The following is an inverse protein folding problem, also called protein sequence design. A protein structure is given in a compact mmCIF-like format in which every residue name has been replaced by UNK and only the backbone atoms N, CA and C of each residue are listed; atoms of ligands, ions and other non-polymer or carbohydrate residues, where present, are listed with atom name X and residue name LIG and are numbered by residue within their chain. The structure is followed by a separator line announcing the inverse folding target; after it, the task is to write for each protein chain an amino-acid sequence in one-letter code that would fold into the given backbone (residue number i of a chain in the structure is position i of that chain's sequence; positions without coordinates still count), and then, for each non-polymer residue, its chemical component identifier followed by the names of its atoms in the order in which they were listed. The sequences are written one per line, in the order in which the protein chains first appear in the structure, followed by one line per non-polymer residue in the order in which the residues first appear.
data_IF_418004850838
#
_entry.id   IF_418004850838
#
_cell.length_a   1.000
_cell.length_b   1.000
_cell.length_c   1.000
_cell.angle_alpha   90.00
_cell.angle_beta   90.00
_cell.angle_gamma   90.00
#
_symmetry.space_group_name_H-M   'P 1'
#
loop_
_entity.id
_entity.type
_entity.pdbx_description
1 polymer ?
#
# COMPACT_ATOMS: atom_id res chain seq x y z
N UNK A 1 26.92 -1.26 9.07
CA UNK A 1 26.72 -1.89 7.85
C UNK A 1 25.83 -1.00 6.64
N UNK A 2 24.76 -1.63 6.69
CA UNK A 2 23.34 -1.12 5.83
C UNK A 2 23.17 0.13 6.08
N UNK A 3 23.10 0.95 7.16
CA UNK A 3 22.91 2.91 7.25
C UNK A 3 23.91 3.10 6.42
N UNK A 4 24.83 2.93 6.40
CA UNK A 4 26.53 3.65 5.53
C UNK A 4 26.40 2.89 3.71
N UNK A 5 25.95 2.10 3.33
CA UNK A 5 25.54 1.54 2.06
C UNK A 5 24.33 2.02 1.50
N UNK A 6 23.30 2.12 2.34
CA UNK A 6 22.14 3.15 1.88
C UNK A 6 21.92 4.20 2.04
N UNK A 7 22.98 5.06 2.61
CA UNK A 7 23.22 6.62 3.04
C UNK A 7 21.99 7.28 3.94
N UNK A 8 21.40 5.92 4.93
CA UNK A 8 20.29 6.41 5.57
C UNK A 8 20.96 7.33 6.58
N UNK A 9 19.98 8.51 7.19
CA UNK A 9 20.70 9.24 7.94
C UNK A 9 20.82 8.57 9.28
N UNK A 10 22.02 9.43 9.75
CA UNK A 10 22.64 8.52 11.03
C UNK A 10 21.35 8.24 12.57
N UNK A 11 20.63 9.00 12.42
CA UNK A 11 19.58 9.51 13.43
C UNK A 11 18.81 8.20 13.29
N UNK A 12 18.32 7.53 12.07
CA UNK A 12 17.19 6.46 11.69
C UNK A 12 16.82 5.60 12.34
N UNK A 13 17.72 4.87 13.09
CA UNK A 13 17.50 4.40 14.74
C UNK A 13 16.71 4.62 15.38
N UNK A 14 17.36 5.74 15.71
CA UNK A 14 16.94 6.79 17.05
C UNK A 14 15.17 7.27 16.81
N UNK A 15 15.15 7.48 15.85
CA UNK A 15 13.55 7.93 15.62
C UNK A 15 12.73 6.77 15.00
N UNK A 16 13.42 5.52 14.59
CA UNK A 16 12.62 3.89 14.65
C UNK A 16 12.45 4.02 15.90
N UNK A 17 13.31 3.84 16.94
CA UNK A 17 13.06 3.35 18.25
C UNK A 17 11.99 4.29 18.85
N UNK A 18 12.22 5.61 18.79
CA UNK A 18 11.43 7.05 20.04
C UNK A 18 10.04 7.05 19.07
N UNK A 19 9.63 6.69 17.66
CA UNK A 19 8.49 7.67 17.28
C UNK A 19 7.72 6.31 16.99
N UNK A 20 8.69 5.18 16.29
CA UNK A 20 8.29 3.87 15.42
C UNK A 20 7.62 3.93 14.07
N UNK A 21 8.04 5.02 13.44
CA UNK A 21 8.00 5.37 12.05
C UNK A 21 8.97 6.52 11.88
N UNK A 22 9.69 6.23 10.42
CA UNK A 22 10.95 7.10 9.69
C UNK A 22 10.50 6.93 7.75
N UNK A 23 10.68 8.43 7.86
CA UNK A 23 10.77 8.28 6.57
C UNK A 23 12.24 8.71 6.09
N UNK A 24 12.28 7.90 4.91
CA UNK A 24 13.86 7.84 4.01
C UNK A 24 13.51 8.04 2.83
N UNK A 25 14.61 9.26 2.85
CA UNK A 25 14.88 9.51 0.98
C UNK A 25 15.78 9.18 0.40
N UNK A 26 16.61 9.23 -0.91
CA UNK A 26 17.46 8.73 -1.45
C UNK A 26 17.52 7.47 -1.74
N UNK A 27 16.62 6.77 -1.29
CA UNK A 27 16.61 5.41 -1.85
C UNK A 27 16.23 4.53 -3.13
N UNK A 28 15.09 6.00 -3.81
CA UNK A 28 14.68 5.71 -5.18
C UNK A 28 15.61 6.54 -5.98
N UNK A 29 16.42 7.57 -5.71
CA UNK A 29 17.05 8.54 -6.72
C UNK A 29 17.54 7.96 -8.10
N UNK A 30 17.97 7.13 -8.53
CA UNK A 30 18.09 6.25 -9.64
C UNK A 30 17.51 5.85 -10.55
N UNK A 31 15.80 6.40 -9.78
CA UNK A 31 14.50 6.30 -10.99
C UNK A 31 14.87 7.53 -11.90
N UNK A 32 15.37 9.18 -11.21
CA UNK A 32 16.06 9.63 -11.97
C UNK A 32 17.22 9.93 -12.95
N UNK A 33 17.60 8.78 -12.82
CA UNK A 33 18.78 8.48 -14.30
C UNK A 33 18.18 8.43 -15.84
N UNK A 34 18.88 8.32 -16.46
CA UNK A 34 18.53 8.48 -18.10
C UNK A 34 17.44 8.98 -18.15
N UNK A 35 17.16 10.56 -18.42
CA UNK A 35 16.17 11.83 -18.13
C UNK A 35 15.05 11.37 -17.53
N UNK A 36 15.06 10.34 -16.52
CA UNK A 36 14.13 10.40 -15.56
C UNK A 36 13.50 9.18 -16.06
N UNK A 37 14.27 8.41 -16.94
CA UNK A 37 13.40 6.94 -17.84
C UNK A 37 12.12 6.17 -16.67
N UNK A 38 12.71 6.20 -15.72
CA UNK A 38 11.76 5.13 -14.15
C UNK A 38 10.87 5.69 -14.31
N UNK A 39 10.95 6.93 -13.40
CA UNK A 39 10.26 8.25 -12.98
C UNK A 39 9.23 8.03 -13.95
N UNK A 40 9.39 8.16 -15.25
CA UNK A 40 8.20 8.84 -15.84
C UNK A 40 7.41 7.95 -16.36
N UNK A 41 8.35 6.17 -16.62
CA UNK A 41 7.62 5.33 -16.69
C UNK A 41 6.44 5.00 -15.47
N UNK A 42 7.21 5.41 -13.91
CA UNK A 42 5.99 5.03 -13.13
C UNK A 42 4.95 6.09 -13.01
N UNK A 43 5.12 7.35 -13.35
CA UNK A 43 4.23 8.67 -13.66
C UNK A 43 2.77 8.08 -14.87
N UNK A 44 3.06 7.27 -15.99
CA UNK A 44 2.28 6.93 -17.04
C UNK A 44 1.87 5.36 -16.34
N UNK A 45 2.08 4.94 -16.13
CA UNK A 45 1.58 3.55 -15.17
C UNK A 45 0.77 3.92 -14.05
N UNK A 46 0.85 4.65 -13.32
CA UNK A 46 -0.55 5.22 -12.81
C UNK A 46 -1.56 5.83 -13.18
N UNK A 47 -1.26 6.18 -14.38
CA UNK A 47 -2.44 7.21 -15.43
C UNK A 47 -2.88 5.75 -16.48
N UNK A 48 -2.45 4.86 -16.98
CA UNK A 48 -3.09 3.82 -17.21
C UNK A 48 -3.57 3.13 -16.47
N UNK A 49 -3.39 2.76 -14.99
CA UNK A 49 -4.06 2.34 -14.37
C UNK A 49 -5.30 2.71 -14.15
N UNK A 50 -4.98 3.92 -13.90
CA UNK A 50 -6.43 5.19 -13.79
C UNK A 50 -7.36 5.42 -14.67
N UNK A 51 -6.93 5.45 -15.97
CA UNK A 51 -7.84 4.97 -17.25
C UNK A 51 -8.48 3.98 -16.81
N UNK A 52 -8.34 2.88 -16.78
CA UNK A 52 -8.68 1.31 -16.80
C UNK A 52 -9.74 1.41 -15.49
N UNK A 53 -9.29 2.12 -14.34
CA UNK A 53 -10.37 1.73 -12.95
C UNK A 53 -11.60 2.17 -13.09
N UNK A 54 -12.74 1.38 -12.40
CA UNK A 54 -13.82 1.38 -12.69
C UNK A 54 -14.12 1.07 -11.32
N UNK A 55 -15.70 1.24 -11.10
CA UNK A 55 -16.25 1.41 -9.47
C UNK A 55 -16.15 -0.42 -9.50
N UNK A 56 -16.24 -0.96 -8.30
CA UNK A 56 -16.37 -2.39 -7.75
C UNK A 56 -17.49 -2.60 -7.31
N UNK A 57 -18.81 -3.21 -8.06
CA UNK A 57 -19.96 -3.29 -7.49
C UNK A 57 -20.50 -1.93 -6.78
N UNK A 58 -20.42 -1.21 -7.76
CA UNK A 58 -20.65 0.27 -7.26
C UNK A 58 -20.30 1.35 -6.53
N UNK A 59 -19.40 0.84 -5.79
CA UNK A 59 -18.99 1.40 -4.62
C UNK A 59 -17.76 2.56 -4.83
N UNK A 60 -17.37 3.62 -4.08
CA UNK A 60 -16.57 4.56 -4.16
C UNK A 60 -15.04 3.69 -4.17
N UNK A 61 -14.18 3.83 -4.85
CA UNK A 61 -12.74 3.41 -4.51
C UNK A 61 -12.05 4.35 -3.40
N UNK A 62 -12.81 5.42 -2.48
CA UNK A 62 -12.25 6.16 -1.16
C UNK A 62 -10.65 6.69 -1.98
N UNK A 63 -10.54 6.93 -2.91
CA UNK A 63 -8.89 7.48 -3.43
C UNK A 63 -7.73 5.90 -3.21
N UNK A 64 -8.27 4.49 -3.41
CA UNK A 64 -7.57 3.54 -3.63
C UNK A 64 -7.60 3.07 -5.28
N UNK A 65 -6.42 2.78 -6.30
CA UNK A 65 -6.18 2.34 -7.45
C UNK A 65 -6.44 0.68 -7.48
N UNK A 66 -7.43 -0.26 -6.86
CA UNK A 66 -7.41 -1.61 -6.83
C UNK A 66 -7.31 -2.22 -7.87
N UNK A 67 -7.41 -1.55 -8.76
CA UNK A 67 -6.90 -2.58 -9.95
C UNK A 67 -5.80 -2.71 -10.67
N UNK A 68 -4.93 -1.70 -9.50
CA UNK A 68 -3.19 -1.54 -9.74
C UNK A 68 -2.12 -2.67 -8.32
N UNK A 69 -2.19 -3.74 -8.97
CA UNK A 69 -1.75 -4.64 -8.04
C UNK A 69 -0.27 -5.44 -8.75
N UNK A 70 0.23 -5.10 -10.39
CA UNK A 70 1.44 -5.69 -10.80
C UNK A 70 1.60 -4.74 -11.36
N UNK A 71 1.26 -3.99 -11.51
CA UNK A 71 1.92 -2.98 -12.31
C UNK A 71 3.88 -3.14 -12.58
N UNK A 72 4.11 -2.42 -13.33
CA UNK A 72 5.66 -2.06 -13.84
C UNK A 72 6.58 -1.87 -12.33
N UNK A 73 6.13 -0.87 -12.38
CA UNK A 73 6.70 0.12 -11.51
C UNK A 73 6.52 -0.61 -9.86
N UNK A 74 5.31 -1.27 -9.41
CA UNK A 74 4.88 -2.33 -8.31
C UNK A 74 5.87 -2.90 -8.14
N UNK A 75 6.03 -3.72 -9.47
CA UNK A 75 7.27 -4.84 -9.16
C UNK A 75 8.38 -4.53 -8.83
N UNK A 76 9.04 -3.17 -9.40
CA UNK A 76 10.27 -2.94 -9.04
C UNK A 76 10.49 -2.63 -8.19
N UNK A 77 9.32 -1.71 -6.95
CA UNK A 77 10.30 -1.41 -6.00
C UNK A 77 9.81 -2.91 -4.64
N UNK A 78 8.82 -3.89 -5.46
CA UNK A 78 8.72 -4.96 -4.40
C UNK A 78 10.17 -5.90 -4.39
N UNK A 79 10.88 -6.06 -5.88
CA UNK A 79 12.32 -6.44 -6.02
C UNK A 79 12.97 -5.78 -5.70
N UNK A 80 12.86 -4.58 -5.15
CA UNK A 80 14.43 -3.77 -4.31
C UNK A 80 15.48 -3.79 -3.76
N UNK A 81 15.86 -4.68 -3.64
CA UNK A 81 17.57 -4.58 -2.35
C UNK A 81 17.63 -3.89 -1.88
N UNK A 82 17.96 -2.74 -2.17
CA UNK A 82 17.60 -1.84 -1.19
C UNK A 82 16.71 -1.31 -0.23
N UNK A 83 15.13 -1.62 -0.70
CA UNK A 83 14.13 -1.61 0.25
C UNK A 83 14.04 -2.50 1.11
N UNK A 84 14.17 -3.95 0.43
CA UNK A 84 14.53 -5.03 1.48
C UNK A 84 15.40 -4.97 2.55
N UNK A 85 16.64 -4.16 2.46
CA UNK A 85 17.38 -4.03 3.38
C UNK A 85 16.86 -2.91 4.60
N UNK A 86 16.46 -1.94 4.09
CA UNK A 86 15.54 -1.23 4.98
C UNK A 86 14.39 -2.11 5.87
N UNK A 87 13.88 -2.85 5.32
CA UNK A 87 13.10 -3.74 6.20
C UNK A 87 13.64 -4.36 6.96
N UNK A 88 14.93 -5.28 6.56
CA UNK A 88 15.86 -6.40 7.23
C UNK A 88 16.45 -5.11 8.49
N UNK A 89 16.89 -4.09 8.54
CA UNK A 89 17.55 -3.09 9.02
C UNK A 89 15.96 -2.58 10.45
N UNK A 90 15.30 -2.53 9.99
CA UNK A 90 14.03 -2.12 11.27
C UNK A 90 13.23 -2.94 11.67
N UNK A 91 12.95 -4.12 11.09
CA UNK A 91 12.38 -5.40 11.49
C UNK A 91 12.99 -5.52 13.39
N UNK A 92 11.93 -5.80 14.15
CA UNK A 92 12.75 -6.42 15.39
C UNK A 92 13.44 -7.84 15.46
N UNK A 93 13.31 -8.49 14.70
CA UNK A 93 13.88 -10.12 14.24
C UNK A 93 14.97 -9.90 13.45
N UNK A 94 15.10 -8.68 12.60
CA UNK A 94 15.88 -8.64 11.73
C UNK A 94 15.83 -9.60 10.43
N UNK A 95 14.74 -10.31 10.41
CA UNK A 95 14.66 -11.21 9.38
C UNK A 95 15.01 -11.03 7.51
N UNK A 96 15.60 -11.41 7.02
CA UNK A 96 15.91 -10.94 5.91
C UNK A 96 15.21 -12.34 4.89
N UNK A 97 14.77 -13.07 5.61
CA UNK A 97 13.79 -13.79 4.44
C UNK A 97 12.30 -13.63 4.57
N UNK A 98 12.44 -12.89 3.10
CA UNK A 98 11.41 -11.79 3.06
C UNK A 98 10.45 -11.96 1.81
N UNK A 99 9.05 -12.47 1.83
CA UNK A 99 8.35 -12.23 0.83
C UNK A 99 7.63 -10.83 0.68
N UNK A 100 7.50 -10.75 -0.51
CA UNK A 100 7.09 -9.34 -1.05
C UNK A 100 4.92 -9.92 -1.08
N UNK A 101 4.75 -9.06 -0.23
CA UNK A 101 2.75 -9.37 -0.26
C UNK A 101 2.44 -8.13 -1.59
N UNK A 102 1.78 -8.64 -2.57
CA UNK A 102 1.02 -8.26 -3.65
C UNK A 102 -0.07 -6.90 -3.10
N UNK A 103 -0.08 -5.93 -3.20
CA UNK A 103 -0.91 -5.16 -2.76
C UNK A 103 -1.53 -4.18 -4.08
N UNK A 104 -2.37 -3.48 -3.33
CA UNK A 104 -3.24 -2.65 -4.44
C UNK A 104 -2.57 -0.82 -4.04
N UNK A 105 -2.71 0.29 -4.92
CA UNK A 105 -1.87 1.46 -4.59
C UNK A 105 -2.89 2.14 -3.90
N UNK A 106 -2.04 3.65 -3.68
CA UNK A 106 -3.14 4.78 -3.31
C UNK A 106 -2.97 5.75 -4.35
N UNK A 107 -3.99 6.30 -5.12
CA UNK A 107 -4.08 7.21 -6.55
C UNK A 107 -5.31 8.19 -5.65
N UNK A 108 -5.44 8.68 -4.98
CA UNK A 108 -6.63 9.82 -4.65
C UNK A 108 -6.57 10.71 -5.09
N UNK A 109 -7.79 12.04 -5.02
CA UNK A 109 -8.27 13.05 -5.68
C UNK A 109 -8.78 13.66 -4.87
N UNK A 110 -8.57 15.30 -4.98
CA UNK A 110 -9.47 15.96 -4.19
C UNK A 110 -10.53 15.39 -3.76
N UNK A 111 -11.93 15.71 -3.10
CA UNK A 111 -12.76 15.34 -2.76
C UNK A 111 -13.15 13.62 -2.53
N UNK A 112 -12.06 12.62 -3.04
CA UNK A 112 -12.20 11.40 -1.99
C UNK A 112 -12.53 11.49 -0.86
N UNK A 113 -13.36 10.39 -0.28
CA UNK A 113 -13.91 10.05 1.49
C UNK A 113 -11.98 9.40 1.76
N UNK A 114 -11.21 9.76 2.20
CA UNK A 114 -10.10 9.04 2.93
C UNK A 114 -10.29 9.27 4.23
N UNK A 115 -10.62 9.65 5.08
CA UNK A 115 -10.99 9.87 6.61
C UNK A 115 -11.18 8.25 7.25
N UNK A 116 -9.80 7.86 7.12
CA UNK A 116 -9.67 6.73 8.30
C UNK A 116 -8.88 6.84 10.00
N UNK A 117 -8.61 5.74 10.73
CA UNK A 117 -7.78 5.68 11.84
C UNK A 117 -7.90 4.36 12.34
N UNK A 118 -7.01 3.59 12.18
CA UNK A 118 -6.77 2.18 12.59
C UNK A 118 -5.37 1.83 13.03
N UNK A 119 -5.43 0.29 13.33
CA UNK A 119 -4.24 -0.29 13.28
C UNK A 119 -4.56 -1.69 12.75
N UNK A 120 -3.83 -2.09 11.14
CA UNK A 120 -3.51 -3.30 10.67
C UNK A 120 -4.18 -4.66 11.18
N UNK A 121 -3.14 -4.48 12.87
CA UNK A 121 -3.51 -5.91 13.63
C UNK A 121 -4.42 -5.70 14.37
N UNK A 122 -5.48 -6.52 15.18
CA UNK A 122 -6.01 -6.45 16.49
C UNK A 122 -5.04 -6.35 17.58
N UNK A 123 -5.44 -5.28 18.61
CA UNK A 123 -4.73 -5.12 19.96
C UNK A 123 -4.56 -6.21 20.23
N UNK A 124 -5.54 -6.93 20.96
CA UNK A 124 -4.99 -8.31 21.28
C UNK A 124 -4.33 -9.39 21.03
N UNK A 125 -4.56 -9.20 19.41
CA UNK A 125 -3.53 -10.64 19.20
C UNK A 125 -2.23 -9.86 18.67
N UNK A 126 -2.08 -8.56 18.64
CA UNK A 126 -0.74 -7.91 18.88
C UNK A 126 -0.19 -8.33 20.39
N UNK A 127 -0.74 -8.49 21.23
CA UNK A 127 -0.50 -8.30 22.77
C UNK A 127 0.62 -9.68 23.14
N UNK A 128 -0.85 -10.40 22.14
CA UNK A 128 -0.03 -11.84 22.20
C UNK A 128 1.09 -12.82 20.94
N UNK A 129 1.48 -11.21 20.49
CA UNK A 129 2.41 -11.62 20.01
C UNK A 129 2.31 -11.76 17.98
N UNK A 130 1.34 -11.79 17.70
CA UNK A 130 0.76 -11.26 16.27
C UNK A 130 0.74 -10.25 15.71
N UNK A 131 1.32 -10.63 14.20
CA UNK A 131 2.09 -9.29 13.41
C UNK A 131 2.97 -8.08 14.04
N UNK A 132 3.33 -8.07 15.44
CA UNK A 132 4.04 -7.19 16.02
C UNK A 132 5.23 -6.76 15.38
N UNK A 133 5.67 -8.25 14.23
CA UNK A 133 7.32 -7.83 13.48
C UNK A 133 6.99 -7.42 12.22
N UNK A 134 5.54 -7.29 11.56
CA UNK A 134 5.14 -7.07 10.13
C UNK A 134 5.05 -5.51 9.95
N UNK A 135 6.07 -5.00 9.65
CA UNK A 135 6.67 -3.11 9.41
C UNK A 135 5.69 -3.03 8.10
N UNK A 136 4.98 -1.90 8.44
CA UNK A 136 3.99 -1.22 7.23
C UNK A 136 5.23 0.00 6.32
N UNK A 137 5.34 -0.34 5.07
CA UNK A 137 5.93 0.60 4.06
C UNK A 137 5.20 1.21 3.23
N UNK A 138 5.31 2.42 2.53
CA UNK A 138 5.03 3.01 1.55
C UNK A 138 6.15 4.27 0.81
N UNK A 139 5.92 3.78 -0.56
CA UNK A 139 7.12 5.07 -1.38
C UNK A 139 5.69 6.28 -2.45
N UNK A 140 6.32 7.37 -1.44
CA UNK A 140 5.51 8.60 -2.02
C UNK A 140 5.68 8.75 -3.50
N UNK A 141 4.56 8.75 -4.55
CA UNK A 141 5.29 9.55 -5.72
C UNK A 141 4.91 11.02 -6.04
N UNK A 142 3.93 11.81 -5.11
CA UNK A 142 3.95 13.21 -4.91
C UNK A 142 4.22 13.51 -3.53
N UNK A 143 5.02 14.72 -3.55
CA UNK A 143 4.58 15.35 -2.28
C UNK A 143 3.22 15.55 -1.58
N UNK A 144 3.56 15.00 0.10
CA UNK A 144 2.37 15.18 0.57
C UNK A 144 2.41 16.17 1.32
N UNK A 145 1.62 16.74 2.30
CA UNK A 145 1.60 17.67 2.82
C UNK A 145 0.97 17.78 4.13
N UNK A 146 0.80 18.41 5.33
CA UNK A 146 0.32 18.19 6.70
C UNK A 146 -0.95 18.25 6.81
N UNK A 147 -1.39 18.90 5.81
CA UNK A 147 -3.17 19.07 5.63
C UNK A 147 -3.68 17.54 4.74
N UNK A 148 -3.08 16.84 4.03
CA UNK A 148 -2.92 15.60 3.12
C UNK A 148 -1.62 14.69 3.27
N UNK A 149 -1.92 14.15 4.09
CA UNK A 149 -0.67 13.13 4.38
C UNK A 149 -1.37 11.81 5.32
N UNK A 150 -0.10 10.86 5.70
CA UNK A 150 -0.75 9.78 6.65
C UNK A 150 -0.16 10.48 8.27
N UNK A 151 -1.60 10.69 9.35
CA UNK A 151 -1.19 10.58 10.38
C UNK A 151 -1.00 9.48 11.51
N UNK A 152 -0.30 9.69 11.67
CA UNK A 152 0.15 8.44 12.81
C UNK A 152 0.62 9.02 14.63
N UNK A 153 0.33 8.19 15.77
CA UNK A 153 0.40 8.64 17.32
C UNK A 153 1.96 8.10 17.54
N UNK A 154 3.07 8.35 17.32
CA UNK A 154 4.90 8.43 17.24
C UNK A 154 4.61 7.63 18.58
N UNK A 155 5.77 6.71 18.61
CA UNK A 155 5.95 5.98 20.29
C UNK A 155 4.44 5.53 21.09
N UNK A 156 3.38 5.13 20.24
CA UNK A 156 2.52 4.74 20.99
C UNK A 156 2.77 3.23 20.61
N UNK A 157 3.81 2.52 19.74
CA UNK A 157 4.24 0.97 20.25
C UNK A 157 4.47 0.64 21.47
N UNK A 158 5.04 1.25 22.02
CA UNK A 158 5.75 0.86 23.47
C UNK A 158 4.57 0.77 24.67
N UNK A 159 3.68 1.27 24.26
CA UNK A 159 2.64 1.10 25.34
C UNK A 159 1.16 0.31 24.85
N UNK A 160 1.58 -0.77 23.96
CA UNK A 160 0.52 -1.80 23.49
C UNK A 160 0.17 -2.49 24.55
N UNK A 161 0.66 -2.67 25.32
CA UNK A 161 0.22 -3.99 26.63
C UNK A 161 -0.90 -2.88 27.82
N UNK A 162 -0.21 -2.25 28.18
CA UNK A 162 -1.58 -0.93 28.75
C UNK A 162 -2.23 -0.29 28.49
N UNK A 163 -1.86 -0.18 26.54
CA UNK A 163 -3.34 0.48 26.11
C UNK A 163 -4.54 -0.75 26.35
N UNK A 164 -3.73 -2.34 25.62
CA UNK A 164 -4.38 -3.28 25.23
C UNK A 164 -5.87 -3.46 27.02
N UNK A 165 -5.29 -3.47 28.36
CA UNK A 165 -5.54 -3.53 29.55
C UNK A 165 -6.71 -2.09 29.71
N UNK A 166 -6.56 -1.09 28.87
CA UNK A 166 -7.29 -0.02 28.99
C UNK A 166 -8.79 -0.30 28.33
N UNK A 167 -8.18 -0.63 27.20
CA UNK A 167 -9.55 -1.47 26.13
C UNK A 167 -10.03 -2.38 26.87
N UNK A 168 -9.99 -3.61 27.70
CA UNK A 168 -10.65 -4.32 28.41
C UNK A 168 -11.54 -3.28 29.36
N UNK A 169 -10.74 -2.34 29.94
CA UNK A 169 -11.39 -2.01 31.49
C UNK A 169 -12.53 -1.15 30.95
N UNK A 170 -12.86 -0.46 29.71
CA UNK A 170 -13.38 -0.18 29.02
C UNK A 170 -14.66 -0.87 28.42
N UNK A 171 -14.58 -2.14 28.84
CA UNK A 171 -15.47 -3.02 27.79
C UNK A 171 -15.47 -3.00 25.89
N UNK A 172 -14.10 -2.30 25.73
CA UNK A 172 -14.18 -2.07 24.41
C UNK A 172 -13.00 -2.95 23.48
N UNK A 173 -12.62 -4.12 23.89
CA UNK A 173 -11.70 -5.28 23.30
C UNK A 173 -12.50 -5.85 22.11
N UNK A 174 -11.88 -6.14 21.34
CA UNK A 174 -12.22 -6.92 19.96
C UNK A 174 -11.42 -8.22 19.48
N UNK A 175 -11.75 -9.09 18.97
CA UNK A 175 -11.42 -10.06 18.80
C UNK A 175 -10.69 -10.18 16.62
N UNK A 176 -11.56 -8.81 16.14
CA UNK A 176 -11.34 -8.65 14.66
C UNK A 176 -9.73 -8.93 13.93
N UNK A 177 -9.49 -8.91 12.89
CA UNK A 177 -8.26 -8.65 12.11
C UNK A 177 -7.79 -7.52 12.55
N UNK A 178 -8.13 -6.48 12.04
CA UNK A 178 -8.03 -5.22 12.49
C UNK A 178 -8.86 -4.49 13.35
N UNK A 179 -7.91 -3.34 13.97
CA UNK A 179 -8.57 -2.52 15.13
C UNK A 179 -8.84 -0.91 14.45
N UNK A 180 -10.06 -0.60 14.74
CA UNK A 180 -10.54 0.76 14.64
C UNK A 180 -10.56 1.53 15.82
N UNK A 181 -9.69 2.73 15.03
CA UNK A 181 -8.96 3.67 16.53
C UNK A 181 -10.08 4.72 16.28
N UNK A 182 -11.52 4.64 16.68
CA UNK A 182 -12.24 5.52 17.01
C UNK A 182 -12.96 5.89 18.33
N UNK A 183 -13.65 7.21 18.51
CA UNK A 183 -14.02 7.54 19.86
C UNK A 183 -13.26 6.70 21.13
N UNK A 184 -13.75 6.46 21.78
CA UNK A 184 -13.31 5.64 23.10
C UNK A 184 -12.05 4.72 23.21
N UNK A 185 -11.98 4.28 22.13
CA UNK A 185 -10.36 3.43 21.59
C UNK A 185 -8.83 3.99 22.08
N UNK A 186 -9.46 4.96 21.69
CA UNK A 186 -7.55 5.94 21.99
C UNK A 186 -8.48 7.84 22.27
N UNK A 187 -8.55 7.93 23.16
CA UNK A 187 -9.14 9.51 23.87
C UNK A 187 -7.75 10.58 23.83
N UNK A 188 -8.22 11.38 24.13
CA UNK A 188 -7.22 12.92 24.09
C UNK A 188 -6.76 12.64 25.81
N UNK A 189 -7.22 11.62 26.76
CA UNK A 189 -6.93 11.61 28.09
C UNK A 189 -5.93 10.26 27.98
N UNK A 190 -6.08 8.73 27.26
CA UNK A 190 -4.64 8.51 26.60
C UNK A 190 -3.89 9.00 25.93
N UNK A 191 -4.10 10.21 24.99
CA UNK A 191 -3.16 10.42 24.31
C UNK A 191 -2.01 11.57 25.33
N UNK A 192 -2.79 12.26 26.20
CA UNK A 192 -2.05 13.26 27.36
C UNK A 192 -1.18 11.75 28.52
N UNK A 193 -1.99 10.41 29.12
CA UNK A 193 -1.24 9.61 29.57
C UNK A 193 0.07 9.01 28.91
N UNK A 194 -0.20 9.12 27.53
CA UNK A 194 1.41 8.71 26.88
C UNK A 194 1.84 9.93 26.49
N UNK A 195 1.80 10.64 26.63
CA UNK A 195 2.33 11.96 25.83
C UNK A 195 3.01 11.78 24.90
N UNK A 196 2.06 11.73 23.70
CA UNK A 196 1.97 11.70 22.64
C UNK A 196 0.08 12.13 21.87
N UNK A 197 0.23 12.52 20.60
CA UNK A 197 -0.73 12.70 19.55
C UNK A 197 -0.91 12.74 18.43
N UNK A 198 -1.61 12.60 18.05
CA UNK A 198 -1.59 12.51 16.61
C UNK A 198 -0.99 13.83 15.82
N UNK A 199 -0.06 13.24 14.74
CA UNK A 199 0.42 13.94 14.06
C UNK A 199 0.60 13.31 12.31
N UNK A 200 0.77 14.79 12.10
CA UNK A 200 1.12 14.33 10.10
C UNK A 200 1.94 14.09 9.74
N UNK A 201 2.51 13.10 8.86
CA UNK A 201 3.95 12.77 8.81
C UNK A 201 4.20 12.69 7.26
N UNK A 202 4.15 14.09 6.17
CA UNK A 202 4.07 14.06 5.16
C UNK A 202 5.49 13.71 4.70
N UNK A 203 5.42 12.69 3.95
CA UNK A 203 6.74 12.19 2.79
C UNK A 203 7.03 13.08 1.56
N UNK A 204 7.94 13.13 1.23
CA UNK A 204 8.02 13.87 -0.42
C UNK A 204 8.50 12.67 -1.52
N UNK A 205 8.10 13.01 -2.55
CA UNK A 205 7.81 12.44 -3.86
C UNK A 205 9.45 11.38 -3.66
N UNK A 206 9.32 10.38 -3.95
CA UNK A 206 10.24 9.48 -4.38
C UNK A 206 10.87 8.81 -2.45
N UNK A 207 10.46 9.74 -1.69
CA UNK A 207 10.59 9.37 -0.15
C UNK A 207 9.81 7.83 0.17
N UNK A 208 10.10 7.19 1.04
CA UNK A 208 9.80 5.61 1.81
C UNK A 208 9.43 6.66 2.97
N UNK A 209 8.17 5.88 3.85
CA UNK A 209 7.79 6.15 4.94
C UNK A 209 7.43 4.15 5.59
N UNK A 210 8.21 4.28 7.04
CA UNK A 210 8.61 2.73 7.13
C UNK A 210 7.63 2.69 8.23
N UNK A 211 6.55 2.37 9.15
CA UNK A 211 5.85 2.18 10.10
C UNK A 211 5.68 1.16 10.77
N UNK A 212 6.01 1.19 12.28
CA UNK A 212 5.64 -0.18 13.21
C UNK A 212 4.50 -0.93 13.23
N UNK A 213 3.76 -1.62 13.15
CA UNK A 213 3.21 -2.43 13.22
C UNK A 213 2.12 -2.07 14.36
N UNK A 214 2.27 -1.38 15.74
CA UNK A 214 1.68 -1.14 16.53
C UNK A 214 1.45 -0.03 16.84
N UNK A 215 1.55 1.31 16.09
CA UNK A 215 1.21 2.50 15.87
C UNK A 215 0.14 2.91 15.21
N UNK A 216 -1.11 3.51 15.86
CA UNK A 216 -2.36 4.10 15.19
C UNK A 216 -1.66 5.02 13.84
N UNK A 217 -2.48 4.74 12.98
CA UNK A 217 -2.50 5.90 11.32
C UNK A 217 -3.49 5.61 11.41
N UNK A 218 -3.52 6.76 10.16
CA UNK A 218 -5.01 7.17 9.11
C UNK A 218 -4.37 8.20 8.10
N UNK A 219 -5.04 8.86 7.97
CA UNK A 219 -5.51 9.89 7.12
C UNK A 219 -6.85 10.63 7.20
N UNK A 220 -6.48 12.41 7.21
CA UNK A 220 -7.69 12.86 7.00
C UNK A 220 -8.29 13.06 5.86
N UNK A 221 -10.05 13.34 6.30
CA UNK A 221 -10.66 13.10 4.59
C UNK A 221 -11.81 14.53 4.92
N UNK A 222 -11.96 14.71 4.04
CA UNK A 222 -11.69 14.16 2.62
C UNK A 222 -10.34 14.85 1.89
N UNK A 223 -10.13 14.14 1.20
CA UNK A 223 -8.68 14.91 0.50
C UNK A 223 -8.71 15.72 -0.23
N UNK A 224 -7.59 16.48 -0.49
CA UNK A 224 -7.35 17.84 -1.11
C UNK A 224 -6.61 17.75 -2.48
N UNK A 225 -5.59 16.49 -2.20
CA UNK A 225 -4.95 17.28 -3.31
C UNK A 225 -4.90 15.92 -3.82
N UNK A 226 -4.08 15.60 -5.29
CA UNK A 226 -3.81 14.33 -5.32
C UNK A 226 -2.99 13.44 -4.97
N UNK A 227 -2.44 12.36 -4.62
CA UNK A 227 -1.33 12.04 -4.13
C UNK A 227 -1.27 10.17 -4.23
N UNK A 228 -0.25 9.95 -4.76
CA UNK A 228 -0.18 8.42 -5.28
C UNK A 228 0.94 7.50 -4.02
N UNK A 229 0.27 6.85 -4.08
CA UNK A 229 1.56 5.62 -2.97
C UNK A 229 1.69 4.44 -3.45
N UNK A 230 2.72 3.79 -3.57
CA UNK A 230 2.74 2.60 -3.88
C UNK A 230 3.05 2.05 -2.27
N UNK A 231 2.28 0.71 -2.06
CA UNK A 231 2.54 0.11 -0.60
C UNK A 231 3.37 -1.58 -0.37
N UNK A 232 4.59 -1.11 -1.06
CA UNK A 232 5.33 -2.63 -1.16
C UNK A 232 5.85 -3.00 0.27
N UNK A 233 4.68 -4.36 0.83
CA UNK A 233 5.18 -4.70 2.49
C UNK A 233 5.89 -5.96 1.72
N UNK A 234 6.08 -6.53 2.84
CA UNK A 234 7.07 -8.01 2.81
C UNK A 234 6.47 -8.60 4.29
N UNK A 235 6.57 -9.75 4.27
CA UNK A 235 5.74 -10.70 5.39
C UNK A 235 6.77 -11.89 5.25
N UNK A 236 7.81 -11.81 6.83
CA UNK A 236 8.87 -12.99 6.95
C UNK A 236 8.30 -14.46 6.99
N UNK A 237 9.21 -15.23 6.30
CA UNK A 237 9.47 -16.80 6.67
C UNK A 237 9.52 -16.92 7.39
N UNK A 238 9.13 -17.53 8.68
CA UNK A 238 9.79 -18.84 9.86
C UNK A 238 10.92 -19.80 9.62
N UNK A 239 11.56 -20.51 10.22
CA UNK A 239 12.54 -21.22 10.07
C UNK A 239 11.67 -22.69 9.58
N UNK A 240 10.14 -22.70 9.51
CA UNK A 240 9.93 -24.08 9.66
C UNK A 240 9.02 -23.88 7.86
N UNK A 241 9.42 -22.80 7.28
CA UNK A 241 8.60 -22.25 6.32
C UNK A 241 7.41 -21.44 5.81
N UNK A 242 7.05 -21.62 7.06
CA UNK A 242 5.70 -20.82 7.54
C UNK A 242 5.89 -18.77 7.59
N UNK A 243 4.26 -18.48 7.23
CA UNK A 243 4.43 -17.13 7.50
C UNK A 243 4.35 -16.89 8.45
N UNK A 244 4.89 -15.68 8.94
CA UNK A 244 5.11 -14.75 10.23
C UNK A 244 3.26 -14.25 10.29
N UNK A 245 2.48 -14.45 9.66
CA UNK A 245 0.84 -13.90 10.04
C UNK A 245 -0.19 -15.17 8.76
N UNK A 246 -0.36 -16.53 9.30
CA UNK A 246 -0.11 -17.53 8.95
C UNK A 246 -1.66 -17.11 8.43
N UNK A 247 -2.65 -16.26 8.13
CA UNK A 247 -3.94 -16.18 8.14
C UNK A 247 -3.69 -14.92 6.82
N UNK A 248 -2.76 -14.88 6.42
CA UNK A 248 -2.57 -13.93 5.57
C UNK A 248 -2.15 -14.54 3.97
N UNK A 249 -2.10 -15.67 4.27
CA UNK A 249 -1.58 -17.00 3.09
C UNK A 249 -0.13 -17.39 3.16
N UNK A 250 0.16 -18.68 2.43
CA UNK A 250 1.61 -18.99 2.46
C UNK A 250 2.67 -18.34 1.40
N UNK A 251 4.01 -19.06 1.53
CA UNK A 251 4.65 -18.36 0.59
C UNK A 251 4.56 -19.18 -0.76
N UNK A 252 3.69 -20.13 -0.55
CA UNK A 252 3.46 -20.81 -2.31
C UNK A 252 2.26 -20.13 -2.83
N UNK A 253 1.42 -19.37 -1.76
CA UNK A 253 -0.07 -18.76 -2.68
C UNK A 253 0.41 -17.77 -3.12
N UNK A 254 1.62 -16.68 -2.01
CA UNK A 254 2.08 -15.48 -2.63
C UNK A 254 3.20 -15.69 -4.00
N UNK A 255 3.80 -16.72 -4.19
CA UNK A 255 4.68 -16.77 -5.31
C UNK A 255 3.83 -17.18 -6.45
N UNK A 256 2.44 -17.86 -6.04
CA UNK A 256 1.48 -17.82 -7.28
C UNK A 256 0.70 -16.47 -7.73
N UNK A 257 0.80 -15.89 -6.81
CA UNK A 257 -0.13 -14.90 -7.25
C UNK A 257 0.35 -13.72 -7.68
N UNK A 258 2.11 -13.59 -7.93
CA UNK A 258 3.26 -12.89 -7.94
C UNK A 258 3.16 -13.92 -9.54
N UNK A 259 3.35 -14.64 -9.36
CA UNK A 259 3.33 -15.96 -11.17
C UNK A 259 2.44 -15.45 -11.83
N UNK A 260 0.85 -14.95 -11.90
CA UNK A 260 -0.46 -15.32 -11.76
C UNK A 260 -0.86 -13.43 -11.90
N UNK A 261 -0.20 -12.88 -11.70
CA UNK A 261 -1.09 -11.19 -11.26
C UNK A 261 -2.47 -11.61 -11.19
N UNK A 262 -2.74 -12.68 -9.57
CA UNK A 262 -3.95 -12.66 -9.18
C UNK A 262 -3.40 -12.13 -7.96
N UNK A 263 -4.95 -11.12 -7.26
CA UNK A 263 -4.81 -10.87 -5.66
C UNK A 263 -4.47 -12.31 -5.00
N UNK A 264 -3.62 -11.93 -3.71
CA UNK A 264 -3.62 -12.71 -2.99
C UNK A 264 -4.89 -13.58 -2.39
N UNK A 265 -5.11 -14.41 -1.54
CA UNK A 265 -6.00 -14.68 -0.87
C UNK A 265 -7.01 -13.82 0.06
N UNK A 266 -6.14 -13.37 1.02
CA UNK A 266 -6.54 -12.61 2.14
C UNK A 266 -5.69 -10.81 1.89
N UNK A 267 -5.92 -9.98 3.05
CA UNK A 267 -4.84 -8.83 3.33
C UNK A 267 -3.78 -9.58 4.06
N UNK A 268 -2.60 -8.70 4.33
CA UNK A 268 -1.80 -9.04 5.02
C UNK A 268 -1.88 -9.41 6.59
N UNK A 269 -3.16 -8.93 6.83
CA UNK A 269 -3.10 -9.02 7.97
C UNK A 269 -4.42 -10.11 8.68
N UNK A 270 -4.41 -10.93 7.14
CA UNK A 270 -5.37 -11.83 6.91
C UNK A 270 -7.14 -11.56 7.17
N UNK A 271 -7.14 -10.35 7.16
CA UNK A 271 -8.60 -9.98 6.85
C UNK A 271 -9.03 -10.12 5.11
N UNK A 272 -10.22 -10.91 5.15
CA UNK A 272 -10.71 -10.80 3.93
C UNK A 272 -11.10 -9.32 2.75
N UNK A 273 -10.87 -9.79 1.67
CA UNK A 273 -10.79 -8.41 0.67
C UNK A 273 -12.27 -8.36 0.00
N UNK A 274 -12.70 -7.11 1.31
CA UNK A 274 -14.28 -6.51 1.18
C UNK A 274 -14.45 -6.11 -0.06
N UNK A 275 -13.49 -5.54 -0.60
CA UNK A 275 -14.00 -4.46 -2.02
C UNK A 275 -14.75 -4.99 -3.16
N UNK A 276 -14.51 -5.86 -3.12
CA UNK A 276 -14.55 -7.26 -4.33
C UNK A 276 -13.55 -7.55 -4.75
N UNK A 277 -12.71 -8.17 -5.29
CA UNK A 277 -11.61 -8.96 -6.86
C UNK A 277 -12.03 -8.12 -7.81
N UNK A 278 -10.55 -8.07 -8.56
CA UNK A 278 -11.01 -8.26 -10.30
C UNK A 278 -10.83 -9.46 -10.62
N UNK A 279 -11.83 -10.12 -11.30
CA UNK A 279 -11.95 -10.91 -11.86
C UNK A 279 -10.95 -11.96 -12.52
N UNK A 280 -10.24 -10.89 -13.51
CA UNK A 280 -9.06 -11.38 -14.29
C UNK A 280 -8.04 -10.33 -13.84
N UNK A 281 -6.65 -10.78 -14.23
CA UNK A 281 -5.49 -10.22 -14.14
C UNK A 281 -5.40 -8.64 -15.17
N UNK A 282 -4.92 -7.70 -14.98
CA UNK A 282 -4.75 -6.62 -15.78
C UNK A 282 -4.19 -7.15 -17.16
N UNK A 283 -4.76 -6.31 -18.15
CA UNK A 283 -4.42 -6.91 -19.52
C UNK A 283 -3.49 -6.72 -19.96
N UNK A 284 -2.80 -6.16 -19.69
CA UNK A 284 -1.04 -5.29 -19.64
C UNK A 284 -0.21 -5.52 -18.92
N UNK A 285 -0.23 -6.37 -17.78
CA UNK A 285 0.94 -6.81 -16.63
C UNK A 285 1.74 -7.73 -17.53
N UNK A 286 2.97 -7.63 -17.69
CA UNK A 286 3.92 -7.87 -17.86
C UNK A 286 5.28 -7.83 -16.85
N UNK A 287 5.70 -9.32 -16.63
CA UNK A 287 6.63 -9.40 -15.37
C UNK A 287 7.66 -8.79 -15.78
N UNK A 288 8.27 -7.98 -14.90
CA UNK A 288 9.45 -7.40 -14.91
C UNK A 288 10.32 -8.85 -13.87
N UNK A 289 11.26 -9.38 -15.07
CA UNK A 289 11.99 -10.53 -14.41
C UNK A 289 13.87 -9.98 -14.96
N UNK A 290 14.70 -10.94 -14.26
CA UNK A 290 15.94 -10.82 -14.52
C UNK A 290 16.66 -9.53 -13.80
N UNK A 291 16.13 -9.72 -12.63
CA UNK A 291 17.09 -8.75 -11.30
C UNK A 291 17.93 -8.93 -11.11
N UNK A 292 17.67 -10.34 -10.41
CA UNK A 292 18.58 -11.48 -9.60
C UNK A 292 18.32 -11.95 -8.68
N UNK A 293 18.89 -13.00 -7.60
CA UNK A 293 18.37 -13.96 -7.12
C UNK A 293 17.81 -13.28 -6.22
N UNK A 294 18.32 -12.16 -5.23
CA UNK A 294 17.32 -11.52 -4.49
C UNK A 294 16.24 -11.42 -4.23
N UNK A 295 16.25 -10.64 -5.77
CA UNK A 295 14.62 -9.90 -6.55
C UNK A 295 13.81 -11.26 -7.05
N UNK A 296 14.29 -12.21 -7.25
CA UNK A 296 13.58 -13.57 -7.29
C UNK A 296 12.97 -14.19 -6.17
N UNK A 297 13.94 -14.33 -4.97
CA UNK A 297 13.34 -14.44 -3.71
C UNK A 297 12.54 -13.99 -3.38
N UNK A 298 12.43 -12.62 -3.48
CA UNK A 298 11.36 -11.69 -2.84
C UNK A 298 9.89 -11.82 -3.46
N UNK A 299 10.13 -12.64 -4.60
CA UNK A 299 8.41 -12.74 -5.15
C UNK A 299 8.44 -13.98 -5.04
N UNK A 300 8.99 -14.72 -4.09
CA UNK A 300 9.00 -16.09 -3.87
C UNK A 300 9.18 -16.96 -5.65
N UNK A 301 9.91 -16.67 -6.26
CA UNK A 301 10.45 -17.41 -7.37
C UNK A 301 11.06 -18.30 -7.25
N UNK A 302 12.09 -17.94 -6.39
CA UNK A 302 12.88 -18.93 -5.78
C UNK A 302 13.25 -19.22 -4.17
N UNK A 303 13.32 -19.78 -3.70
CA UNK A 303 13.70 -19.84 -1.91
C UNK A 303 14.65 -19.11 -1.75
N UNK A 304 14.82 -18.45 -0.11
CA UNK A 304 16.03 -18.16 0.44
C UNK A 304 16.75 -19.46 0.95
N UNK A 305 16.72 -20.88 0.94
CA UNK A 305 17.54 -21.51 1.04
C UNK A 305 18.23 -21.73 -0.73
N UNK A 306 17.94 -21.42 -1.95
CA UNK A 306 18.38 -21.85 -3.19
C UNK A 306 20.05 -21.07 -2.82
N UNK A 307 21.32 -21.83 -3.40
CA UNK A 307 22.26 -21.51 -3.36
C UNK A 307 23.23 -20.53 -3.72
N UNK A 308 22.17 -20.16 -4.82
CA UNK A 308 23.03 -18.54 -5.15
C UNK A 308 22.20 -17.43 -4.37
N UNK A 309 21.27 -17.56 -3.63
CA UNK A 309 20.41 -16.58 -2.87
C UNK A 309 21.09 -16.57 -1.73
N UNK A 310 21.28 -17.93 -1.26
CA UNK A 310 21.85 -17.99 0.22
C UNK A 310 23.33 -17.26 -0.10
N UNK A 311 24.48 -18.09 -0.68
CA UNK A 311 25.79 -17.09 -1.49
C UNK A 311 25.49 -15.53 -0.67
N UNK A 312 24.81 -15.31 -2.16
CA UNK A 312 24.34 -13.26 -2.11
C UNK A 312 24.15 -12.92 -0.73
N UNK A 313 23.24 -13.10 0.20
CA UNK A 313 22.86 -12.93 1.46
C UNK A 313 24.10 -12.95 2.21
N UNK A 314 24.67 -14.12 2.53
CA UNK A 314 25.96 -14.41 3.24
C UNK A 314 27.36 -12.87 2.75
N UNK A 315 27.27 -13.18 1.30
CA UNK A 315 28.64 -12.54 1.51
C UNK A 315 27.67 -11.24 1.62
N UNK A 316 26.97 -10.48 1.44
CA UNK A 316 26.52 -8.89 1.23
C UNK A 316 26.13 -8.96 2.46
N UNK A 317 25.75 -9.37 3.66
CA UNK A 317 24.81 -8.85 5.24
C UNK A 317 25.54 -10.14 6.30
N UNK A 318 25.83 -11.81 5.81
CA UNK A 318 26.02 -12.32 7.46
C UNK A 318 27.77 -12.44 7.16
N UNK A 319 28.39 -12.39 6.69
CA UNK A 319 29.94 -12.73 5.95
C UNK A 319 30.79 -11.67 7.69
N UNK A 320 31.72 -11.85 7.78
CA UNK A 320 32.34 -11.39 9.01
C UNK A 320 33.32 -9.88 7.98
N UNK A 321 33.92 -10.09 6.47
CA UNK A 321 34.09 -9.59 5.68
C UNK A 321 33.19 -8.60 4.66
N UNK A 322 31.78 -8.92 5.34
CA UNK A 322 31.08 -7.98 4.59
C UNK A 322 30.91 -6.45 4.93
N UNK A 323 30.87 -5.46 3.46
CA UNK A 323 31.07 -4.33 4.19
C UNK A 323 30.38 -3.50 3.22
N UNK A 324 30.05 -1.92 3.92
CA UNK A 324 29.15 -0.95 3.71
C UNK A 324 29.50 -0.72 2.02
N UNK A 325 30.74 -0.91 1.53
CA UNK A 325 31.22 -0.67 -0.10
C UNK A 325 30.90 -1.60 -0.71
N UNK A 326 30.58 -3.23 -0.30
CA UNK A 326 30.35 -4.33 -1.16
C UNK A 326 29.27 -4.27 -1.68
N UNK A 327 28.20 -4.13 -0.54
CA UNK A 327 26.88 -3.77 -0.50
C UNK A 327 26.69 -2.55 -1.27
N UNK A 328 26.95 -1.45 -1.37
CA UNK A 328 26.68 -0.14 -2.03
C UNK A 328 27.27 -0.21 -3.75
N UNK A 329 28.39 -1.43 -3.98
CA UNK A 329 28.11 -1.62 -5.74
C UNK A 329 27.54 -2.71 -5.91
N UNK A 330 26.47 -3.98 -5.02
CA UNK A 330 25.78 -4.26 -5.80
C UNK A 330 24.87 -4.03 -5.79
N UNK A 331 24.09 -2.50 -4.76
CA UNK A 331 22.77 -1.83 -5.46
C UNK A 331 23.05 -0.66 -6.59
N UNK A 332 24.34 -0.47 -6.63
CA UNK A 332 24.85 0.20 -8.02
C UNK A 332 24.67 -0.50 -8.97
N UNK A 333 24.88 -1.59 -9.30
CA UNK A 333 24.59 -2.63 -10.18
C UNK A 333 23.73 -2.93 -10.53
N UNK A 334 22.57 -3.43 -9.17
CA UNK A 334 21.26 -4.22 -9.46
C UNK A 334 20.62 -2.38 -9.94
N UNK A 335 20.74 -1.38 -9.54
CA UNK A 335 19.80 -0.40 -10.12
C UNK A 335 20.30 0.15 -11.24
N UNK A 336 21.61 -0.18 -12.06
CA UNK A 336 21.64 0.32 -13.49
C UNK A 336 20.96 -0.85 -14.63
N UNK A 337 21.03 -2.27 -13.71
CA UNK A 337 20.49 -3.09 -14.77
C UNK A 337 18.89 -3.22 -14.48
N UNK A 338 18.17 -2.65 -13.20
CA UNK A 338 16.59 -2.29 -13.40
C UNK A 338 16.48 -1.17 -14.31
N UNK A 339 16.67 0.01 -14.35
CA UNK A 339 16.64 0.96 -15.53
C UNK A 339 16.32 0.78 -16.21
N UNK A 340 16.94 -0.73 -16.94
CA UNK A 340 17.26 -0.93 -18.19
C UNK A 340 16.29 -1.87 -18.31
N UNK A 341 15.77 -2.64 -17.50
CA UNK A 341 14.61 -4.05 -17.77
C UNK A 341 13.49 -3.22 -17.62
N UNK A 342 13.50 -2.10 -16.64
CA UNK A 342 11.70 -1.06 -17.17
C UNK A 342 11.90 -0.86 -17.76
N UNK A 343 12.34 -0.14 -18.71
CA UNK A 343 12.88 0.59 -20.20
C UNK A 343 12.16 -0.80 -21.35
N UNK A 344 13.03 -1.29 -21.01
CA UNK A 344 12.41 -3.25 -22.01
C UNK A 344 11.06 -3.14 -21.79
N UNK A 345 11.36 -3.79 -20.73
CA UNK A 345 9.20 -4.17 -20.25
C UNK A 345 8.35 -3.45 -20.67
N UNK A 346 8.82 -2.02 -20.28
CA UNK A 346 8.02 -1.05 -20.09
C UNK A 346 7.20 -0.66 -22.29
N UNK A 347 7.67 -0.92 -22.94
CA UNK A 347 7.74 -0.95 -24.47
C UNK A 347 6.86 -2.33 -24.54
N UNK A 348 7.21 -3.12 -23.69
CA UNK A 348 5.59 -4.65 -23.86
C UNK A 348 4.96 -4.59 -23.23
N UNK A 349 4.49 -3.43 -21.90
CA UNK A 349 2.97 -3.21 -21.34
C UNK A 349 2.29 -2.13 -22.59
N UNK A 350 2.95 -1.20 -23.33
CA UNK A 350 2.66 -0.33 -23.82
C UNK A 350 2.16 -0.94 -24.58
N UNK A 351 2.81 -1.99 -25.46
CA UNK A 351 2.16 -2.74 -26.68
C UNK A 351 0.90 -3.92 -26.71
N UNK A 352 1.07 -4.61 -25.41
CA UNK A 352 0.05 -5.40 -24.61
C UNK A 352 -1.50 -4.51 -24.30
N UNK A 353 -1.10 -3.55 -24.18
CA UNK A 353 -2.35 -2.33 -23.63
C UNK A 353 -3.06 -1.88 -24.80
N UNK A 354 -2.33 -1.20 -25.74
CA UNK A 354 -3.09 -1.24 -27.00
C UNK A 354 -3.73 -2.31 -28.21
N UNK A 355 -2.75 -3.57 -27.52
CA UNK A 355 -3.80 -4.95 -28.22
C UNK A 355 -5.15 -5.24 -27.71
N UNK A 356 -5.07 -4.87 -26.20
CA UNK A 356 -6.16 -5.79 -25.23
C UNK A 356 -7.46 -4.77 -25.33
N UNK A 357 -6.99 -3.54 -25.37
CA UNK A 357 -7.97 -2.34 -25.10
C UNK A 357 -8.29 -2.11 -26.36
N UNK A 358 -7.66 -1.74 -27.33
CA UNK A 358 -8.15 -1.18 -29.32
C UNK A 358 -7.88 0.30 -29.22
N UNK A 359 -9.57 0.37 -29.44
CA UNK A 359 -9.96 1.94 -29.49
C UNK A 359 -10.27 2.74 -28.12
N UNK A 360 -10.03 1.88 -26.81
CA UNK A 360 -10.12 2.27 -25.41
C UNK A 360 -9.06 2.15 -24.72
N UNK A 361 -7.93 2.16 -25.90
CA UNK A 361 -6.17 2.31 -24.93
C UNK A 361 -6.12 3.24 -24.44
N UNK A 362 -5.39 3.22 -23.86
CA UNK A 362 -4.62 4.67 -22.95
C UNK A 362 -3.73 5.34 -23.59
N UNK A 363 -3.00 4.92 -24.35
CA UNK A 363 -1.63 5.26 -24.91
C UNK A 363 -2.67 5.20 -26.54
N UNK A 364 -3.43 4.98 -27.13
CA UNK A 364 -4.06 5.79 -28.28
C UNK A 364 -4.82 6.71 -28.06
N UNK A 365 -5.85 6.75 -27.12
CA UNK A 365 -6.54 7.84 -26.62
C UNK A 365 -5.78 9.28 -25.90
N UNK A 366 -5.20 8.70 -24.86
CA UNK A 366 -4.84 9.73 -23.70
C UNK A 366 -3.28 10.46 -23.98
N UNK A 367 -2.49 9.58 -24.52
CA UNK A 367 -1.36 10.00 -25.35
C UNK A 367 -2.00 11.29 -26.40
N UNK A 368 -2.83 11.67 -26.76
CA UNK A 368 -3.31 12.58 -27.95
C UNK A 368 -3.67 13.97 -27.33
N UNK A 369 -3.17 14.67 -25.65
CA UNK A 369 -3.41 15.62 -25.25
C UNK A 369 -3.04 16.66 -26.20
N UNK A 370 -2.38 16.64 -27.61
CA UNK A 370 -2.25 17.79 -28.62
C UNK A 370 -3.53 18.23 -29.02
N UNK A 371 -4.54 17.08 -29.38
CA UNK A 371 -5.80 17.91 -29.72
C UNK A 371 -6.50 18.79 -28.18
N UNK A 372 -6.17 20.23 -28.58
CA UNK A 372 -7.16 20.84 -27.69
C UNK A 372 -8.42 19.86 -28.13
N UNK A 373 -9.56 20.08 -27.28
CA UNK A 373 -10.78 19.59 -27.67
C UNK A 373 -11.53 20.71 -28.31
N UNK A 374 -12.22 21.02 -29.12
CA UNK A 374 -12.35 21.35 -30.24
C UNK A 374 -14.05 22.15 -29.28
N UNK A 375 -14.21 22.92 -29.21
CA UNK A 375 -15.30 23.75 -28.08
C UNK A 375 -16.71 23.35 -29.14
N UNK A 376 -17.45 21.99 -28.59
CA UNK A 376 -18.36 21.77 -29.03
C UNK A 376 -19.03 23.17 -28.71
N UNK A 377 -19.35 24.00 -30.20
CA UNK A 377 -20.03 25.34 -30.01
C UNK A 377 -21.59 24.44 -30.14
N UNK A 378 -22.21 24.44 -28.53
CA UNK A 378 -23.34 24.58 -28.17
C UNK A 378 -24.12 25.57 -28.95
N UNK A 379 -24.56 25.69 -29.74
CA UNK A 379 -25.91 26.18 -30.34
C UNK A 379 -26.88 26.55 -29.34
N UNK A 380 -27.61 27.79 -28.65
CA UNK A 380 -28.46 27.83 -27.52
C UNK A 380 -29.61 27.84 -28.32
N UNK A 381 -30.68 26.72 -28.01
CA UNK A 381 -31.77 26.33 -27.66
C UNK A 381 -32.42 26.86 -26.73
N UNK A 382 -33.00 27.80 -27.00
CA UNK A 382 -33.61 28.08 -25.55
C UNK A 382 -34.60 26.79 -25.03
N UNK A 383 -34.96 26.12 -23.69
CA UNK A 383 -36.22 25.87 -23.52
C UNK A 383 -37.25 26.37 -22.78
N UNK A 384 -38.16 26.32 -23.57
CA UNK A 384 -39.52 26.98 -23.19
C UNK A 384 -40.13 26.31 -22.17
N UNK A 385 -40.60 27.45 -21.08
CA UNK A 385 -41.57 27.20 -20.08
C UNK A 385 -42.32 25.53 -19.49
N UNK A 386 -42.07 25.41 -18.49
CA UNK A 386 -43.27 24.85 -17.82
C UNK A 386 -43.04 24.66 -16.19
N UNK A 387 -43.76 25.38 -15.59
CA UNK A 387 -44.29 25.36 -14.24
C UNK A 387 -44.39 24.42 -13.39
N UNK A 388 -43.89 24.36 -12.33
CA UNK A 388 -44.52 23.00 -11.27
C UNK A 388 -45.21 23.83 -10.01
N UNK A 389 -46.38 23.75 -9.96
CA UNK A 389 -47.04 24.01 -9.41
C UNK A 389 -47.33 23.17 -8.03
N UNK A 390 -46.86 23.38 -6.74
CA UNK A 390 -47.44 22.45 -5.25
C UNK A 390 -48.31 21.71 -5.06
N UNK A 391 -49.01 21.05 -4.79
CA UNK A 391 -50.04 20.66 -3.89
C UNK A 391 -49.54 19.94 -2.92
N UNK A 392 -49.61 20.27 -1.42
CA UNK A 392 -49.79 19.47 -0.70
C UNK A 392 -51.22 18.58 -0.44
N UNK A 393 -51.05 17.13 0.58
CA UNK A 393 -52.12 16.44 0.57
C UNK A 393 -52.45 15.00 1.02
N UNK A 394 -52.98 14.52 2.66
CA UNK A 394 -52.43 13.61 3.70
C UNK A 394 -52.90 12.61 3.30
N UNK A 395 -53.20 11.65 3.69
CA UNK A 395 -53.62 10.11 3.63
C UNK A 395 -53.26 9.07 4.33
N UNK A 396 -53.18 8.65 5.45
CA UNK A 396 -53.20 7.28 5.76
C UNK A 396 -54.43 6.45 5.62
N UNK A 397 -54.52 5.12 5.60
CA UNK A 397 -54.74 4.29 6.73
C UNK A 397 -54.00 2.79 7.39
N UNK A 398 -54.10 2.10 8.79
CA UNK A 398 -53.86 1.02 8.80
C UNK A 398 -54.02 -0.04 8.43
N UNK A 399 -53.72 -1.47 8.14
CA UNK A 399 -53.43 -2.21 9.43
C UNK A 399 -53.13 -3.74 8.85
N UNK A 400 -52.45 -4.38 10.13
CA UNK A 400 -52.35 -5.88 9.52
C UNK A 400 -51.27 -6.36 9.35
N UNK A 401 -50.06 -6.81 9.72
CA UNK A 401 -50.15 -8.20 10.44
C UNK A 401 -49.91 -9.41 10.19
N UNK A 402 -48.23 -10.13 10.12
CA UNK A 402 -47.44 -10.88 11.14
C UNK A 402 -46.33 -11.18 10.87
N UNK A 403 -45.73 -11.86 12.26
CA UNK A 403 -43.63 -11.66 11.81
C UNK A 403 -43.49 -12.35 11.20
N UNK A 404 -42.31 -12.05 10.95
CA UNK A 404 -40.60 -13.12 10.18
C UNK A 404 -39.71 -12.54 10.62
N UNK A 405 -39.56 -13.95 11.54
CA UNK A 405 -38.72 -14.04 12.16
C UNK A 405 -37.38 -14.08 11.31
N UNK A 406 -36.49 -12.70 12.10
CA UNK A 406 -35.44 -11.89 11.12
C UNK A 406 -34.42 -11.38 12.15
N UNK A 407 -33.59 -12.21 12.69
CA UNK A 407 -31.96 -11.95 13.39
C UNK A 407 -31.59 -11.41 12.39
N UNK A 408 -31.56 -10.02 11.90
CA UNK A 408 -31.06 -9.45 10.90
C UNK A 408 -29.88 -8.16 11.90
N UNK A 409 -28.65 -8.98 12.59
CA UNK A 409 -28.14 -7.65 13.08
C UNK A 409 -27.53 -6.89 12.01
N UNK A 410 -27.85 -5.70 11.99
CA UNK A 410 -27.48 -4.54 11.34
C UNK A 410 -26.06 -4.10 11.87
N UNK A 411 -25.03 -4.84 11.27
CA UNK A 411 -23.51 -4.10 11.70
C UNK A 411 -22.78 -3.58 10.22
N UNK A 412 -23.39 -1.92 10.59
CA UNK A 412 -22.02 -1.06 10.61
C UNK A 412 -21.55 -1.23 9.34
N UNK A 413 -22.24 -0.61 7.67
CA UNK A 413 -21.83 -0.11 6.67
C UNK A 413 -21.14 1.20 6.93
N UNK A 414 -19.37 1.09 7.54
CA UNK A 414 -18.65 1.90 6.87
C UNK A 414 -17.84 0.94 6.82
N UNK A 415 -17.22 0.48 6.03
CA UNK A 415 -15.89 0.15 5.90
C UNK A 415 -15.22 -0.02 4.24
#
# INVERSE_FOLDING_TARGET
MIITALHLPPDVLIRWTSDGSVNIGGLFEYWKWEDNAVQNIAGLDFEMYRWHLRMIDGRSNRGWMRNMMYSLTQQLVRQDPGYWLVYTLLRSDHSYRLTSYPYYTKSQQPGDPTAFRHIDHNIESMAAGRGVRQIQGSLSLDDEYADDCTEIVPGMHRHLLDWCSTLHQRGLASHGYIQAVEGDTLTEEDLAKYRTRWVPVPCKAGEIRVTDPRIPHGALGPAVRPRRAILPWYVAENEDGDMEVQEAGGCEELAYAHATFTPPPRSPSGHPNMYGKMDTPFAANVHLDGLGPISDALIGRRQWTDPEVSFLVFNLLLHPESTAAKLEQYLQNWRQLAVTRMRQKWEAVVHMEQQAYGSKSFFTNAMDFSRQPEEDQVQDQEPADLHYLWVSGRGSPSDDGEPRDGSEYLEGEDL
#
